data_IF_720736683734
#
_entry.id   IF_720736683734
#
_cell.length_a   1.000
_cell.length_b   1.000
_cell.length_c   1.000
_cell.angle_alpha   90.00
_cell.angle_beta   90.00
_cell.angle_gamma   90.00
#
_symmetry.space_group_name_H-M   'P 1'
#
loop_
_entity.id
_entity.type
_entity.pdbx_description
1 polymer ?
#
# COMPACT_ATOMS: atom_id res chain seq x y z
N UNK A 1 26.67 -8.38 53.17
CA UNK A 1 25.31 -8.07 52.73
C UNK A 1 25.50 -6.61 52.52
N UNK A 2 25.95 -5.79 52.94
CA UNK A 2 26.03 -3.76 52.19
C UNK A 2 26.78 -3.76 51.13
N UNK A 3 28.14 -4.35 50.71
CA UNK A 3 29.16 -4.52 49.30
C UNK A 3 28.07 -5.04 48.50
N UNK A 4 27.41 -6.78 48.28
CA UNK A 4 26.37 -7.26 47.36
C UNK A 4 25.32 -6.16 46.78
N UNK A 5 24.58 -6.22 48.10
CA UNK A 5 23.61 -4.86 47.70
C UNK A 5 23.65 -3.93 46.13
N UNK A 6 25.07 -3.34 47.14
CA UNK A 6 25.98 -2.03 45.85
C UNK A 6 26.05 -2.25 44.88
N UNK A 7 26.68 -4.08 44.45
CA UNK A 7 26.73 -4.42 43.09
C UNK A 7 25.81 -4.62 42.49
N UNK A 8 24.63 -4.80 43.27
CA UNK A 8 23.47 -5.44 42.43
C UNK A 8 22.86 -4.35 41.93
N UNK A 9 22.92 -2.99 42.82
CA UNK A 9 22.01 -2.11 42.54
C UNK A 9 23.33 -0.86 40.79
N UNK A 10 24.51 -1.30 40.97
CA UNK A 10 25.62 -0.74 39.74
C UNK A 10 24.86 -1.70 38.45
N UNK A 11 24.84 -3.27 38.29
CA UNK A 11 24.42 -3.77 37.69
C UNK A 11 22.99 -3.51 37.28
N UNK A 12 21.56 -3.12 37.93
CA UNK A 12 20.52 -2.90 37.37
C UNK A 12 20.72 -1.68 37.11
N UNK A 13 21.70 -0.49 37.35
CA UNK A 13 21.72 1.14 36.47
C UNK A 13 22.52 0.88 35.10
N UNK A 14 23.63 -0.41 35.51
CA UNK A 14 23.97 -0.13 33.87
C UNK A 14 23.10 -0.97 32.88
N UNK A 15 22.01 -1.56 33.07
CA UNK A 15 21.09 -2.55 32.71
C UNK A 15 20.49 -1.67 32.10
N UNK A 16 20.08 -0.50 32.83
CA UNK A 16 18.54 0.53 32.99
C UNK A 16 19.18 1.35 31.64
N UNK A 17 20.73 1.82 31.91
CA UNK A 17 21.36 2.76 31.16
C UNK A 17 21.41 2.28 29.56
N UNK A 18 21.95 1.09 29.26
CA UNK A 18 21.68 0.44 28.55
C UNK A 18 20.03 -0.02 27.15
N UNK A 19 19.51 0.02 28.13
CA UNK A 19 17.84 -0.04 28.21
C UNK A 19 17.47 1.25 27.03
N UNK A 20 17.66 2.15 28.11
CA UNK A 20 17.32 3.79 27.59
C UNK A 20 18.10 3.95 26.33
N UNK A 21 19.55 3.89 26.66
CA UNK A 21 20.28 4.35 25.29
C UNK A 21 19.95 3.01 24.08
N UNK A 22 19.58 1.75 24.41
CA UNK A 22 18.93 0.93 23.22
C UNK A 22 17.81 1.63 22.62
N UNK A 23 16.82 2.19 23.37
CA UNK A 23 15.25 2.82 23.01
C UNK A 23 15.64 4.10 22.38
N UNK A 24 16.77 4.84 22.83
CA UNK A 24 16.95 6.21 22.45
C UNK A 24 17.28 6.18 21.05
N UNK A 25 18.28 5.07 20.70
CA UNK A 25 18.49 4.82 19.28
C UNK A 25 17.79 3.99 18.02
N UNK A 26 17.31 3.34 18.45
CA UNK A 26 16.28 2.61 17.88
C UNK A 26 15.27 3.97 17.30
N UNK A 27 14.61 4.77 18.12
CA UNK A 27 13.63 5.66 18.15
C UNK A 27 14.44 6.36 17.00
N UNK A 28 15.50 7.13 17.21
CA UNK A 28 16.13 8.02 16.32
C UNK A 28 16.56 7.71 15.41
N UNK A 29 16.83 6.32 15.35
CA UNK A 29 16.85 5.47 14.02
C UNK A 29 16.38 4.13 13.67
N UNK A 30 15.23 3.89 13.40
CA UNK A 30 14.46 2.99 13.18
C UNK A 30 14.96 2.48 11.89
N UNK A 31 15.60 2.71 11.18
CA UNK A 31 16.11 1.76 10.61
C UNK A 31 17.11 0.96 10.67
N UNK A 32 17.85 1.27 12.39
CA UNK A 32 18.32 0.12 12.95
C UNK A 32 17.50 -1.27 12.93
N UNK A 33 16.62 -1.64 12.83
CA UNK A 33 15.11 -2.44 13.34
C UNK A 33 15.28 -2.79 11.65
N UNK A 34 14.39 -1.93 10.88
CA UNK A 34 14.21 -1.96 9.05
C UNK A 34 15.31 -2.78 9.13
N UNK A 35 16.54 -2.25 8.73
CA UNK A 35 17.46 -2.66 8.25
C UNK A 35 18.05 -4.01 8.44
N UNK A 36 18.10 -4.62 9.61
CA UNK A 36 18.40 -6.01 10.19
C UNK A 36 16.75 -6.93 9.27
N UNK A 37 15.69 -6.56 9.80
CA UNK A 37 14.64 -7.49 8.61
C UNK A 37 15.10 -7.36 7.86
N UNK A 38 15.51 -6.02 6.48
CA UNK A 38 15.84 -6.47 5.28
C UNK A 38 16.75 -7.33 5.04
N UNK A 39 17.71 -7.30 6.04
CA UNK A 39 18.94 -7.86 5.57
C UNK A 39 19.00 -9.29 5.55
N UNK A 40 17.43 -10.12 6.55
CA UNK A 40 17.26 -11.48 6.37
C UNK A 40 16.19 -11.70 4.99
N UNK A 41 15.59 -10.89 4.48
CA UNK A 41 14.74 -10.35 3.73
C UNK A 41 15.61 -10.59 2.03
N UNK A 42 16.34 -9.53 1.67
CA UNK A 42 17.37 -9.42 0.81
C UNK A 42 18.49 -10.06 0.98
N UNK A 43 19.34 -10.21 1.80
CA UNK A 43 20.48 -10.85 2.03
C UNK A 43 21.23 -10.09 1.73
N UNK A 44 21.92 -10.22 0.78
CA UNK A 44 23.15 -9.88 0.03
C UNK A 44 23.18 -8.27 -0.39
N UNK A 45 21.79 -8.40 -1.54
CA UNK A 45 21.10 -7.74 -2.62
C UNK A 45 20.55 -6.58 -1.44
N UNK A 46 20.76 -5.29 -2.28
CA UNK A 46 19.61 -3.95 -1.92
C UNK A 46 18.10 -4.26 -2.06
N UNK A 47 17.36 -3.69 -1.29
CA UNK A 47 15.37 -3.97 -1.73
C UNK A 47 15.56 -3.08 -3.07
N UNK A 48 16.42 -2.08 -3.45
CA UNK A 48 16.26 -1.24 -4.28
C UNK A 48 17.10 -1.31 -6.20
N UNK A 49 17.63 -3.05 -5.74
CA UNK A 49 17.88 -3.85 -6.57
C UNK A 49 17.24 -4.67 -7.74
N UNK A 50 15.66 -4.35 -7.88
CA UNK A 50 14.82 -5.26 -8.69
C UNK A 50 15.93 -6.39 -9.22
N UNK A 51 15.93 -7.23 -9.53
CA UNK A 51 16.17 -8.07 -10.85
C UNK A 51 14.64 -9.10 -11.33
N UNK A 52 13.97 -8.82 -12.53
CA UNK A 52 13.16 -9.90 -12.54
C UNK A 52 13.59 -11.64 -11.84
N UNK A 53 12.19 -12.10 -11.39
CA UNK A 53 12.46 -13.35 -10.86
C UNK A 53 12.80 -14.58 -12.04
N UNK A 54 12.05 -14.24 -13.33
CA UNK A 54 11.79 -14.90 -14.36
C UNK A 54 12.03 -14.12 -15.69
N UNK A 55 12.52 -14.43 -16.69
CA UNK A 55 12.29 -13.95 -18.38
C UNK A 55 11.16 -13.36 -18.34
N UNK A 56 10.92 -11.89 -18.89
CA UNK A 56 9.64 -11.09 -19.32
C UNK A 56 8.72 -11.90 -20.34
N UNK A 57 7.59 -12.12 -19.16
CA UNK A 57 6.87 -13.03 -19.91
C UNK A 57 5.53 -12.07 -20.54
N UNK A 58 5.25 -12.62 -22.12
CA UNK A 58 4.11 -12.12 -23.27
C UNK A 58 3.12 -13.44 -23.41
N UNK A 59 2.49 -13.73 -22.61
CA UNK A 59 1.74 -15.32 -23.14
C UNK A 59 0.45 -15.33 -21.82
N UNK A 60 0.00 -16.70 -21.96
CA UNK A 60 -0.62 -17.77 -21.24
C UNK A 60 -0.26 -18.21 -20.39
N UNK A 61 -0.64 -17.45 -18.84
CA UNK A 61 -0.21 -18.31 -17.30
C UNK A 61 -1.33 -20.06 -17.82
N UNK A 62 -0.77 -20.62 -16.87
CA UNK A 62 -1.77 -22.05 -16.93
C UNK A 62 -3.44 -21.74 -15.93
N UNK A 63 -3.49 -20.95 -15.76
CA UNK A 63 -5.05 -20.39 -15.48
C UNK A 63 -5.88 -20.10 -16.19
N UNK A 64 -5.20 -19.69 -17.72
CA UNK A 64 -5.67 -19.17 -18.82
C UNK A 64 -6.03 -17.34 -18.66
N UNK A 65 -5.67 -17.22 -17.83
CA UNK A 65 -5.23 -15.29 -18.06
C UNK A 65 -3.73 -15.29 -18.50
N UNK A 66 -3.59 -13.93 -19.43
CA UNK A 66 -2.78 -13.42 -20.29
C UNK A 66 -1.65 -12.45 -19.46
N UNK A 67 -1.05 -12.88 -19.13
CA UNK A 67 0.52 -11.74 -18.64
C UNK A 67 1.40 -11.23 -19.48
N UNK A 68 1.72 -9.97 -18.93
CA UNK A 68 2.48 -9.35 -19.66
C UNK A 68 3.15 -9.02 -18.64
N UNK A 69 4.62 -9.31 -17.93
CA UNK A 69 5.36 -9.35 -17.26
C UNK A 69 6.68 -8.11 -17.39
N UNK A 70 6.90 -7.63 -16.82
CA UNK A 70 8.72 -7.05 -16.71
C UNK A 70 8.35 -5.72 -17.34
N UNK A 71 7.87 -5.05 -17.18
CA UNK A 71 7.50 -3.97 -17.91
C UNK A 71 8.15 -2.56 -17.15
N UNK A 72 9.10 -2.09 -17.70
CA UNK A 72 9.87 -0.68 -17.24
C UNK A 72 8.65 0.41 -17.59
N UNK A 73 8.44 1.03 -16.49
CA UNK A 73 7.68 2.14 -16.60
C UNK A 73 8.45 3.96 -16.65
N UNK A 74 9.45 3.89 -15.52
CA UNK A 74 10.64 4.92 -15.62
C UNK A 74 11.84 4.69 -15.04
N UNK A 75 12.47 5.27 -15.62
CA UNK A 75 14.27 5.19 -15.08
C UNK A 75 14.57 6.47 -14.21
N UNK A 76 13.90 6.87 -13.59
CA UNK A 76 14.08 8.02 -12.67
C UNK A 76 14.47 7.62 -11.62
N UNK A 77 13.88 5.87 -11.04
CA UNK A 77 14.06 5.57 -9.77
C UNK A 77 14.27 3.85 -9.68
N UNK A 78 14.65 3.70 -9.09
CA UNK A 78 14.62 1.94 -8.92
C UNK A 78 13.69 1.36 -8.76
N UNK A 79 13.44 0.09 -8.78
CA UNK A 79 12.15 -0.99 -9.20
C UNK A 79 10.87 -0.25 -10.04
N UNK A 80 11.29 0.65 -10.85
CA UNK A 80 9.98 0.73 -11.41
C UNK A 80 9.67 -0.29 -12.65
N UNK A 81 8.88 -1.45 -12.27
CA UNK A 81 8.39 -2.08 -13.05
C UNK A 81 6.81 -2.57 -12.70
N UNK A 82 6.67 -3.01 -13.72
CA UNK A 82 4.77 -3.32 -13.31
C UNK A 82 4.88 -4.45 -14.62
N UNK A 83 3.61 -5.21 -14.13
CA UNK A 83 3.18 -6.43 -15.09
C UNK A 83 1.50 -5.93 -15.29
N UNK A 84 1.33 -6.92 -16.23
CA UNK A 84 -0.43 -6.40 -16.80
C UNK A 84 -0.77 -8.12 -16.80
N UNK A 85 -1.91 -8.45 -16.27
CA UNK A 85 -2.66 -9.16 -16.32
C UNK A 85 -4.46 -9.23 -16.88
N UNK A 86 -4.47 -10.02 -17.97
CA UNK A 86 -5.72 -9.97 -18.51
C UNK A 86 -6.16 -11.11 -18.26
N UNK A 87 -7.93 -10.87 -18.21
CA UNK A 87 -8.78 -12.05 -18.12
C UNK A 87 -8.31 -13.07 -19.32
N UNK A 88 -7.99 -13.11 -20.02
CA UNK A 88 -7.97 -13.78 -21.42
C UNK A 88 -7.25 -12.96 -22.54
N UNK A 89 -6.87 -14.57 -23.43
CA UNK A 89 -5.84 -13.63 -25.14
C UNK A 89 -6.72 -12.69 -25.57
N UNK A 90 -8.35 -12.38 -24.87
CA UNK A 90 -8.87 -11.35 -26.01
C UNK A 90 -8.54 -9.43 -25.08
N UNK A 91 -7.37 -9.50 -25.62
CA UNK A 91 -6.85 -8.50 -25.02
C UNK A 91 -7.39 -6.91 -25.39
N UNK A 92 -7.80 -7.33 -26.29
CA UNK A 92 -8.64 -5.84 -27.21
C UNK A 92 -10.52 -5.86 -26.21
N UNK A 93 -10.48 -6.31 -25.24
CA UNK A 93 -11.99 -6.41 -25.15
C UNK A 93 -11.92 -5.12 -23.77
N UNK A 94 -12.94 -4.40 -24.33
CA UNK A 94 -13.22 -3.10 -22.92
C UNK A 94 -13.25 -3.74 -22.10
N UNK A 95 -12.56 -3.58 -20.93
CA UNK A 95 -12.64 -3.88 -19.16
C UNK A 95 -12.01 -2.48 -18.89
N UNK A 96 -12.49 -2.67 -17.69
CA UNK A 96 -11.73 -1.64 -16.59
C UNK A 96 -10.27 -1.93 -16.56
N UNK A 97 -9.80 -0.92 -15.87
CA UNK A 97 -8.54 -1.15 -15.32
C UNK A 97 -8.53 -0.57 -13.73
N UNK A 98 -7.08 -1.84 -13.09
CA UNK A 98 -7.65 -1.81 -11.76
C UNK A 98 -6.03 -1.56 -11.67
N UNK A 99 -5.26 -0.75 -10.81
CA UNK A 99 -4.28 -0.16 -10.73
C UNK A 99 -3.61 -1.35 -8.92
N UNK A 100 -2.66 -1.94 -9.27
CA UNK A 100 -2.20 -2.61 -7.82
C UNK A 100 -1.17 -2.49 -7.15
N UNK A 101 -1.07 -1.90 -5.75
CA UNK A 101 0.12 -1.44 -4.98
C UNK A 101 0.31 -2.31 -3.95
N UNK A 102 1.08 -2.82 -3.72
CA UNK A 102 1.72 -4.04 -2.86
C UNK A 102 1.74 -3.51 -1.45
N UNK A 103 1.78 -4.12 -0.22
CA UNK A 103 1.95 -3.67 0.74
C UNK A 103 3.72 -4.11 1.37
N UNK A 104 4.10 -4.02 2.15
CA UNK A 104 5.44 -4.38 2.72
C UNK A 104 5.91 -3.02 3.79
N UNK A 105 5.24 -1.89 4.44
CA UNK A 105 5.54 -1.28 5.20
C UNK A 105 6.78 -0.03 4.25
N UNK A 106 6.83 -0.29 3.35
CA UNK A 106 7.85 0.52 2.45
C UNK A 106 9.30 -0.09 2.16
N UNK A 107 9.27 -0.77 3.00
CA UNK A 107 10.73 -1.46 3.38
C UNK A 107 11.01 -3.17 2.91
N UNK A 108 9.95 -3.61 2.31
CA UNK A 108 9.70 -4.77 1.55
C UNK A 108 8.52 -4.95 0.65
N UNK A 109 8.40 -6.55 0.07
CA UNK A 109 7.43 -6.84 -0.50
C UNK A 109 7.80 -6.42 -2.04
N UNK A 110 7.19 -6.96 -3.25
CA UNK A 110 7.47 -6.87 -4.60
C UNK A 110 5.99 -7.06 -5.02
N UNK A 111 5.76 -6.44 -6.44
CA UNK A 111 4.48 -6.73 -7.72
C UNK A 111 4.62 -8.72 -7.58
N UNK A 112 5.72 -9.58 -7.55
CA UNK A 112 5.22 -11.02 -7.39
C UNK A 112 5.92 -11.24 -6.24
N UNK A 113 6.42 -10.93 -5.16
CA UNK A 113 5.93 -11.27 -3.98
C UNK A 113 4.90 -11.22 -3.21
N UNK A 114 3.79 -9.63 -3.33
CA UNK A 114 3.15 -8.93 -2.52
C UNK A 114 3.92 -8.59 -1.08
N UNK A 115 2.68 -8.40 -0.09
CA UNK A 115 3.21 -7.85 1.28
C UNK A 115 3.60 -9.20 2.04
N UNK A 116 5.29 -9.53 2.09
CA UNK A 116 5.74 -10.24 3.50
C UNK A 116 5.37 -10.03 4.61
N UNK A 117 4.53 -8.83 5.08
CA UNK A 117 4.26 -8.54 6.12
C UNK A 117 2.42 -9.16 6.52
N UNK A 118 2.24 -9.22 5.73
CA UNK A 118 0.74 -9.99 5.49
C UNK A 118 0.73 -11.58 5.47
N UNK A 119 0.01 -12.46 6.65
CA UNK A 119 -0.28 -13.21 6.33
C UNK A 119 -1.51 -13.82 5.04
N UNK A 120 -0.89 -13.26 4.11
CA UNK A 120 -2.04 -13.24 2.69
C UNK A 120 -1.27 -13.55 2.05
N UNK A 121 -2.05 -14.06 0.72
CA UNK A 121 -1.34 -14.79 -0.75
C UNK A 121 -1.95 -12.81 -1.73
N UNK A 122 -1.31 -12.24 -1.43
CA UNK A 122 -1.93 -10.96 -2.88
C UNK A 122 -1.68 -11.17 -3.89
N UNK A 123 -0.87 -12.50 -4.53
CA UNK A 123 -1.18 -13.10 -5.74
C UNK A 123 -2.34 -14.01 -6.32
N UNK A 124 -2.99 -14.45 -4.94
CA UNK A 124 -4.05 -14.76 -5.70
C UNK A 124 -5.16 -13.97 -5.39
N UNK A 125 -5.19 -13.16 -4.60
CA UNK A 125 -5.70 -12.04 -4.58
C UNK A 125 -5.84 -11.09 -6.23
N UNK A 126 -4.92 -11.18 -6.82
CA UNK A 126 -4.93 -9.92 -8.44
C UNK A 126 -5.49 -11.46 -8.97
N UNK A 127 -5.38 -12.66 -9.11
CA UNK A 127 -5.80 -13.96 -9.62
C UNK A 127 -7.61 -13.92 -9.97
N UNK A 128 -7.97 -13.25 -8.37
CA UNK A 128 -9.26 -13.38 -8.19
C UNK A 128 -10.24 -12.02 -8.91
N UNK A 129 -9.24 -11.23 -9.07
CA UNK A 129 -9.77 -9.98 -9.66
C UNK A 129 -9.61 -9.65 -10.92
N UNK A 130 -8.82 -10.49 -11.40
CA UNK A 130 -8.92 -10.65 -12.75
C UNK A 130 -9.56 -11.66 -13.50
N UNK A 131 -10.05 -12.71 -12.63
CA UNK A 131 -11.10 -13.14 -13.37
C UNK A 131 -12.66 -12.75 -12.52
N UNK A 132 -12.90 -11.94 -12.53
CA UNK A 132 -14.11 -11.19 -11.95
C UNK A 132 -14.09 -9.87 -13.90
N UNK A 133 -13.35 -10.07 -14.56
CA UNK A 133 -12.93 -9.15 -15.38
C UNK A 133 -12.39 -7.94 -15.54
N UNK A 134 -11.61 -7.53 -14.81
CA UNK A 134 -10.66 -6.69 -14.95
C UNK A 134 -9.30 -6.99 -15.44
N UNK A 135 -8.88 -5.88 -16.29
CA UNK A 135 -7.52 -5.95 -16.12
C UNK A 135 -6.70 -5.57 -15.64
N UNK A 136 -5.35 -6.08 -15.04
CA UNK A 136 -4.92 -5.78 -13.77
C UNK A 136 -3.57 -5.57 -13.48
N UNK A 137 -3.25 -3.99 -13.61
CA UNK A 137 -1.78 -3.53 -13.57
C UNK A 137 -1.20 -3.59 -12.12
N UNK A 138 0.03 -4.66 -11.75
CA UNK A 138 0.39 -4.53 -10.88
C UNK A 138 2.04 -3.98 -10.90
N UNK A 139 2.31 -3.16 -9.18
CA UNK A 139 3.33 -2.22 -9.70
C UNK A 139 4.22 -2.16 -8.53
N UNK A 140 5.49 -2.20 -9.02
CA UNK A 140 6.67 -2.43 -7.87
C UNK A 140 6.98 -0.39 -7.59
N UNK A 141 7.70 -0.48 -6.88
CA UNK A 141 8.43 1.03 -6.25
C UNK A 141 9.34 0.78 -5.60
N UNK A 142 10.08 1.99 -5.03
CA UNK A 142 11.24 2.17 -4.24
C UNK A 142 11.45 2.20 -3.30
N UNK A 143 12.11 1.33 -2.26
CA UNK A 143 11.82 1.06 -1.16
C UNK A 143 13.32 1.85 -0.17
N UNK A 144 12.29 2.07 1.60
CA UNK A 144 13.77 2.74 2.15
C UNK A 144 14.87 1.65 2.17
N UNK A 145 16.10 1.87 2.84
CA UNK A 145 16.50 3.16 3.32
C UNK A 145 17.10 4.33 2.33
N UNK A 146 16.76 3.93 0.66
CA UNK A 146 17.66 5.00 -0.05
C UNK A 146 16.36 6.19 -0.17
N UNK A 147 14.89 5.47 -0.79
CA UNK A 147 14.03 6.23 -0.73
C UNK A 147 12.49 6.31 -0.12
N UNK A 148 12.43 7.30 0.51
CA UNK A 148 11.72 7.92 1.09
C UNK A 148 10.20 7.95 0.81
N UNK A 149 9.53 8.88 1.38
CA UNK A 149 7.72 9.81 1.36
C UNK A 149 8.44 10.96 0.85
N UNK A 150 7.81 11.60 -0.46
CA UNK A 150 6.73 10.92 -1.01
C UNK A 150 7.27 9.96 -2.45
N UNK A 151 8.49 9.61 -2.36
CA UNK A 151 9.00 8.93 -3.93
C UNK A 151 8.08 7.36 -4.14
N UNK A 152 7.29 6.63 -3.24
CA UNK A 152 6.56 5.55 -3.91
C UNK A 152 4.83 6.22 -3.98
N UNK A 153 4.98 7.57 -4.07
CA UNK A 153 3.57 8.18 -4.33
C UNK A 153 3.96 8.63 -5.82
N UNK A 154 5.35 9.33 -6.21
CA UNK A 154 6.03 9.62 -7.35
C UNK A 154 5.20 8.63 -7.95
N UNK A 155 6.45 7.60 -8.16
CA UNK A 155 5.82 6.35 -8.80
C UNK A 155 5.09 5.65 -9.20
N UNK A 156 3.71 5.76 -8.41
CA UNK A 156 2.58 5.04 -8.43
C UNK A 156 2.16 6.28 -9.67
N UNK A 157 2.05 7.77 -9.58
CA UNK A 157 1.76 8.65 -10.46
C UNK A 157 2.84 8.63 -11.91
N UNK A 158 3.87 8.27 -11.88
CA UNK A 158 4.80 7.35 -13.01
C UNK A 158 4.32 6.36 -13.94
N UNK A 159 3.86 5.32 -12.85
CA UNK A 159 3.06 4.20 -13.55
C UNK A 159 1.86 4.34 -14.45
N UNK A 160 1.27 4.99 -13.71
CA UNK A 160 -0.34 5.86 -14.32
C UNK A 160 -0.26 6.47 -15.22
N UNK A 161 1.12 7.35 -15.57
CA UNK A 161 1.01 8.08 -16.57
C UNK A 161 1.67 7.03 -17.68
N UNK A 162 2.45 6.22 -17.43
CA UNK A 162 3.10 5.62 -18.77
C UNK A 162 2.25 4.49 -19.57
N UNK A 163 1.10 3.96 -18.15
CA UNK A 163 -0.23 3.13 -18.58
C UNK A 163 -0.92 4.29 -19.78
N UNK A 164 -0.99 5.19 -19.33
CA UNK A 164 -1.91 6.29 -19.87
C UNK A 164 -1.40 6.54 -21.30
N UNK A 165 -0.19 6.66 -21.39
CA UNK A 165 0.62 6.97 -22.98
C UNK A 165 0.48 5.76 -23.25
N UNK A 166 0.68 4.90 -23.18
CA UNK A 166 0.77 3.69 -23.66
C UNK A 166 -0.50 2.54 -24.03
N UNK A 167 -1.71 3.53 -23.43
CA UNK A 167 -3.17 2.35 -23.19
C UNK A 167 -3.32 1.85 -24.52
N UNK A 168 -3.37 2.12 -25.62
CA UNK A 168 -3.15 1.78 -27.00
C UNK A 168 -2.79 0.51 -27.14
N UNK A 169 -1.36 0.27 -27.16
CA UNK A 169 -0.50 -0.68 -26.82
C UNK A 169 -0.95 -1.75 -25.93
N UNK A 170 -1.57 -1.36 -24.93
CA UNK A 170 -1.64 -2.76 -23.85
C UNK A 170 -3.25 -2.87 -24.26
N UNK A 171 -3.81 -2.11 -24.65
CA UNK A 171 -5.73 -2.07 -24.73
C UNK A 171 -6.04 -1.95 -23.71
N UNK A 172 -5.84 -0.98 -22.25
CA UNK A 172 -6.07 -1.10 -21.26
C UNK A 172 -7.18 0.54 -21.32
N UNK A 173 -7.99 0.35 -20.68
CA UNK A 173 -9.36 1.24 -20.48
C UNK A 173 -8.88 2.27 -19.45
N UNK A 174 -8.50 3.41 -19.75
CA UNK A 174 -7.71 4.71 -18.70
C UNK A 174 -8.90 5.45 -18.63
N UNK A 175 -10.38 5.46 -18.99
CA UNK A 175 -11.13 6.21 -18.54
C UNK A 175 -12.05 5.67 -17.92
N UNK A 176 -11.38 4.13 -17.16
CA UNK A 176 -12.41 3.73 -16.12
C UNK A 176 -11.57 2.75 -15.07
N UNK A 177 -10.87 3.29 -14.32
CA UNK A 177 -9.44 2.87 -13.68
C UNK A 177 -9.91 2.97 -11.97
N UNK A 178 -9.39 1.32 -11.40
CA UNK A 178 -9.86 1.74 -10.23
C UNK A 178 -8.43 1.56 -9.25
N UNK A 179 -8.03 2.38 -8.21
CA UNK A 179 -6.93 2.07 -7.82
C UNK A 179 -6.69 1.24 -6.61
N UNK A 180 -6.25 0.35 -6.38
CA UNK A 180 -6.04 -0.56 -5.28
C UNK A 180 -4.90 -0.82 -4.35
N UNK A 181 -5.02 -0.59 -3.12
CA UNK A 181 -3.02 -1.21 -2.39
C UNK A 181 -3.68 -1.67 -1.30
N UNK A 182 -2.81 -2.20 -0.79
CA UNK A 182 -2.74 -2.85 0.43
C UNK A 182 -1.42 -2.83 1.29
N UNK A 183 -1.65 -2.32 2.97
CA UNK A 183 -0.92 -1.64 3.50
C UNK A 183 -0.53 -0.36 3.16
N UNK A 184 1.16 -0.23 3.25
CA UNK A 184 1.86 0.50 2.37
C UNK A 184 1.18 1.58 0.97
N UNK A 185 0.31 0.18 0.20
CA UNK A 185 0.29 0.13 -0.98
C UNK A 185 -1.36 1.12 -1.06
N UNK A 186 -2.22 0.77 0.48
CA UNK A 186 -3.19 1.34 0.77
C UNK A 186 -2.71 3.04 1.36
N UNK A 187 -1.57 2.99 1.97
CA UNK A 187 -1.61 4.44 2.47
C UNK A 187 -0.99 5.30 1.18
N UNK A 188 -0.25 4.59 0.08
CA UNK A 188 -0.28 5.46 -1.26
C UNK A 188 -1.06 5.40 -1.79
N UNK A 189 -2.64 5.12 -1.95
CA UNK A 189 -3.51 4.95 -2.52
C UNK A 189 -4.48 5.78 -1.81
N UNK A 190 -4.40 6.39 -0.65
CA UNK A 190 -5.55 7.13 0.16
C UNK A 190 -4.53 8.12 -0.35
N UNK A 191 -3.22 8.43 -0.15
CA UNK A 191 -2.23 9.83 -0.10
C UNK A 191 -3.01 10.79 -1.57
N UNK A 192 -2.97 9.32 -2.75
CA UNK A 192 -3.28 9.88 -4.17
C UNK A 192 -4.69 10.15 -4.35
N UNK A 193 -5.36 9.48 -3.92
CA UNK A 193 -7.01 10.02 -3.38
C UNK A 193 -7.17 11.68 -3.25
N UNK A 194 -6.14 12.06 -2.14
CA UNK A 194 -6.02 13.36 -1.57
C UNK A 194 -5.87 14.05 -2.44
N UNK A 195 -4.53 14.07 -3.63
CA UNK A 195 -3.99 14.44 -4.79
C UNK A 195 -4.96 14.51 -5.98
N UNK A 196 -5.64 13.32 -5.89
CA UNK A 196 -6.91 13.47 -6.92
C UNK A 196 -7.18 14.30 -6.78
N UNK A 197 -8.05 15.05 -5.71
CA UNK A 197 -8.92 15.89 -5.20
C UNK A 197 -8.72 17.10 -4.32
N UNK A 198 -7.30 17.43 -3.75
CA UNK A 198 -6.96 18.52 -3.44
C UNK A 198 -5.54 19.18 -4.21
N UNK A 199 -5.77 20.15 -5.14
CA UNK A 199 -4.92 20.75 -5.23
C UNK A 199 -3.49 21.27 -4.41
N UNK A 200 -3.71 21.38 -3.36
CA UNK A 200 -3.01 22.46 -1.89
C UNK A 200 -2.05 21.26 -1.54
N UNK A 201 -2.94 19.72 -1.43
CA UNK A 201 -2.05 18.71 -1.20
C UNK A 201 -1.43 18.12 -2.21
N UNK A 202 -1.92 17.98 -3.81
CA UNK A 202 -0.89 17.81 -4.67
C UNK A 202 0.41 18.82 -4.76
N UNK A 203 0.42 19.74 -4.36
CA UNK A 203 1.41 20.84 -4.30
C UNK A 203 2.04 20.67 -3.37
N UNK A 204 1.85 20.25 -1.83
CA UNK A 204 2.61 19.99 -0.51
C UNK A 204 3.39 18.65 -1.18
N UNK A 205 3.14 17.58 -1.57
CA UNK A 205 3.58 16.69 -2.53
C UNK A 205 4.46 17.28 -3.77
N UNK A 206 4.49 17.76 -4.43
CA UNK A 206 4.88 18.01 -5.71
C UNK A 206 4.63 17.48 -6.88
N UNK A 207 3.33 17.03 -6.71
CA UNK A 207 2.96 15.78 -7.47
C UNK A 207 1.97 16.51 -8.24
N UNK A 208 1.64 16.06 -9.47
CA UNK A 208 0.64 16.69 -10.41
C UNK A 208 0.06 15.36 -10.80
N UNK A 209 -1.10 15.29 -10.90
CA UNK A 209 -1.45 13.83 -10.67
C UNK A 209 -1.98 13.49 -12.73
N UNK A 210 -1.35 12.46 -12.95
CA UNK A 210 -1.01 11.82 -14.28
C UNK A 210 -2.58 11.52 -15.40
N UNK A 211 -3.50 11.43 -14.46
CA UNK A 211 -5.13 10.84 -14.85
C UNK A 211 -6.04 11.93 -14.03
N UNK A 212 -7.00 12.68 -14.90
CA UNK A 212 -8.03 13.32 -14.31
C UNK A 212 -8.67 12.03 -13.25
N UNK A 213 -9.39 12.80 -11.98
CA UNK A 213 -10.19 12.39 -11.16
C UNK A 213 -11.63 11.61 -11.37
N UNK A 214 -12.26 11.97 -12.79
CA UNK A 214 -13.52 11.60 -13.37
C UNK A 214 -12.91 10.07 -13.82
N UNK A 215 -11.84 10.15 -14.15
CA UNK A 215 -11.41 8.29 -14.42
C UNK A 215 -11.21 7.35 -13.39
N UNK A 216 -11.30 7.92 -12.68
CA UNK A 216 -10.58 7.25 -10.99
C UNK A 216 -12.37 6.89 -10.87
N UNK A 217 -12.65 5.46 -10.91
CA UNK A 217 -13.83 5.30 -10.67
C UNK A 217 -14.22 4.98 -9.26
N UNK A 218 -12.99 4.35 -8.48
CA UNK A 218 -13.29 3.44 -7.04
C UNK A 218 -11.61 3.52 -6.67
N UNK A 219 -11.43 4.02 -5.43
CA UNK A 219 -10.16 3.33 -4.64
C UNK A 219 -10.76 2.14 -3.54
N UNK A 220 -9.78 1.59 -3.42
CA UNK A 220 -9.41 0.45 -2.40
C UNK A 220 -8.64 0.43 -2.04
N UNK A 221 -8.95 0.47 -0.74
CA UNK A 221 -7.95 0.57 0.65
C UNK A 221 -8.16 -0.07 1.89
N UNK A 222 -7.12 -1.01 1.53
CA UNK A 222 -6.97 -2.75 2.76
C UNK A 222 -6.05 -2.30 3.42
N UNK A 223 -6.46 -1.67 4.49
CA UNK A 223 -6.03 -2.00 6.05
C UNK A 223 -4.68 -1.07 5.99
N UNK A 224 -5.02 0.30 6.00
CA UNK A 224 -3.78 1.39 6.14
C UNK A 224 -3.56 1.69 7.38
N UNK A 225 -2.40 2.32 7.93
CA UNK A 225 -2.02 3.01 9.03
C UNK A 225 -1.92 4.49 8.69
N UNK A 226 -2.61 5.70 8.80
CA UNK A 226 -2.85 6.73 8.17
C UNK A 226 -3.25 7.64 9.38
N UNK A 227 -3.11 7.87 10.39
CA UNK A 227 -3.11 9.16 11.17
C UNK A 227 -1.95 8.89 12.79
N UNK A 228 -0.48 9.47 11.99
CA UNK A 228 0.60 9.17 12.60
C UNK A 228 0.53 9.57 14.46
N UNK A 229 -0.62 10.29 14.46
CA UNK A 229 -0.61 10.60 15.88
C UNK A 229 -1.24 9.88 16.98
N UNK A 230 -1.76 8.37 16.51
CA UNK A 230 -2.70 7.22 16.96
C UNK A 230 -1.85 6.09 16.98
N UNK A 231 -0.91 6.24 16.20
CA UNK A 231 0.25 5.16 16.16
C UNK A 231 0.80 4.25 16.96
N UNK A 232 1.05 3.28 17.46
CA UNK A 232 1.66 2.33 18.37
C UNK A 232 3.44 2.78 17.96
N UNK A 233 4.00 2.42 18.91
CA UNK A 233 5.71 2.32 18.74
C UNK A 233 6.21 1.61 17.51
N UNK A 234 5.51 0.37 17.38
CA UNK A 234 6.04 -0.40 16.15
C UNK A 234 5.17 0.47 15.12
N UNK A 235 4.28 0.61 14.71
CA UNK A 235 3.98 1.31 13.60
C UNK A 235 4.94 3.02 13.20
N UNK A 236 5.00 3.26 14.27
CA UNK A 236 5.73 4.84 14.54
C UNK A 236 7.02 4.54 13.82
N UNK A 237 7.64 3.46 14.24
CA UNK A 237 8.77 2.88 13.79
C UNK A 237 8.80 2.40 12.36
N UNK A 238 7.91 2.08 11.61
CA UNK A 238 7.46 2.25 10.55
C UNK A 238 7.87 3.13 9.54
N UNK A 239 6.76 2.96 9.74
CA UNK A 239 6.05 4.82 9.14
C UNK A 239 7.11 6.09 9.61
N UNK A 240 7.55 6.05 10.72
CA UNK A 240 8.56 7.09 10.66
C UNK A 240 10.07 7.12 10.06
N UNK A 241 10.50 5.64 10.47
CA UNK A 241 11.63 5.32 8.96
C UNK A 241 11.43 5.95 6.88
N UNK A 242 10.29 5.29 7.40
CA UNK A 242 9.81 5.66 5.67
C UNK A 242 9.84 7.19 5.29
N UNK A 243 8.88 7.76 6.61
CA UNK A 243 8.97 9.11 6.32
C UNK A 243 10.66 10.38 6.17
N UNK A 244 10.92 10.06 7.39
CA UNK A 244 12.08 11.04 7.84
C UNK A 244 13.57 10.02 8.36
N UNK A 245 13.09 8.57 8.58
CA UNK A 245 14.36 8.06 9.68
C UNK A 245 14.15 8.19 10.97
N UNK A 246 12.88 8.66 11.47
CA UNK A 246 13.16 8.86 13.23
C UNK A 246 11.29 8.83 13.32
N UNK A 247 11.30 8.16 15.11
CA UNK A 247 9.44 8.45 15.04
C UNK A 247 8.65 9.75 15.57
N UNK A 248 10.07 11.01 15.30
CA UNK A 248 9.66 12.08 16.34
C UNK A 248 9.73 13.16 14.72
N UNK A 249 8.75 13.02 14.44
CA UNK A 249 7.92 13.71 12.70
C UNK A 249 7.13 14.86 13.38
N UNK A 250 7.55 15.93 12.57
CA UNK A 250 7.36 17.34 12.47
C UNK A 250 6.07 17.45 12.42
N UNK A 251 5.66 18.57 12.56
CA UNK A 251 3.69 19.08 12.47
C UNK A 251 3.67 18.74 10.72
N UNK A 252 4.52 18.86 10.25
CA UNK A 252 5.00 19.45 8.47
C UNK A 252 4.93 18.11 8.07
N UNK A 253 5.42 17.16 8.57
CA UNK A 253 6.22 15.41 8.13
C UNK A 253 4.41 15.08 8.10
N UNK A 254 3.92 15.05 9.49
CA UNK A 254 2.58 14.48 9.71
C UNK A 254 1.51 14.98 9.14
N UNK A 255 1.54 16.48 8.96
CA UNK A 255 0.46 16.91 7.53
C UNK A 255 0.36 16.25 6.33
N UNK A 256 1.80 16.26 5.54
CA UNK A 256 2.26 15.88 4.64
C UNK A 256 2.13 14.39 4.23
N UNK A 257 2.10 13.54 5.53
CA UNK A 257 1.86 11.76 5.16
C UNK A 257 0.71 11.92 5.69
N UNK A 258 -0.65 12.55 6.48
CA UNK A 258 -1.75 12.07 6.49
C UNK A 258 -2.91 12.68 5.73
N UNK A 259 -3.33 11.82 5.23
CA UNK A 259 -4.58 11.59 3.75
C UNK A 259 -5.77 12.35 4.53
N UNK A 260 -6.25 11.68 5.08
CA UNK A 260 -7.42 11.98 6.43
C UNK A 260 -7.53 13.74 6.29
N UNK A 261 -6.68 13.90 6.69
CA UNK A 261 -6.76 16.06 7.02
C UNK A 261 -7.04 16.78 5.77
N UNK A 262 -6.91 15.68 4.59
CA UNK A 262 -6.77 16.58 2.90
C UNK A 262 -7.89 15.94 2.67
N UNK A 263 -9.02 15.45 2.93
CA UNK A 263 -10.30 14.59 2.93
C UNK A 263 -11.10 15.61 2.51
N UNK A 264 -11.67 16.01 0.74
CA UNK A 264 -12.68 16.97 0.51
C UNK A 264 -13.93 16.12 -0.48
N UNK A 265 -15.02 17.17 -0.42
CA UNK A 265 -15.89 16.64 -0.90
C UNK A 265 -15.90 16.05 -3.17
N UNK A 266 -14.79 16.04 -3.45
CA UNK A 266 -14.27 15.64 -4.59
C UNK A 266 -13.34 14.41 -4.39
N UNK A 267 -13.04 14.49 -3.61
CA UNK A 267 -12.44 12.57 -3.13
C UNK A 267 -13.31 11.84 -3.87
N UNK A 268 -11.84 10.79 -5.14
CA UNK A 268 -12.94 9.35 -5.42
C UNK A 268 -13.70 8.71 -4.07
N UNK A 269 -14.73 7.95 -4.77
CA UNK A 269 -15.49 6.87 -3.82
C UNK A 269 -14.86 5.96 -3.46
N UNK A 270 -14.89 5.04 -2.20
CA UNK A 270 -13.89 4.80 -1.71
C UNK A 270 -14.66 2.98 -1.00
N UNK A 271 -13.84 1.90 -1.38
CA UNK A 271 -13.79 0.97 -0.43
C UNK A 271 -12.48 0.85 0.41
N UNK A 272 -13.29 0.53 1.99
CA UNK A 272 -12.03 0.30 2.81
C UNK A 272 -12.20 -0.95 3.71
N UNK A 273 -11.18 -1.67 4.07
CA UNK A 273 -11.33 -2.84 4.47
C UNK A 273 -10.35 -2.63 6.24
N UNK A 274 -11.05 -2.72 7.10
CA UNK A 274 -10.49 -2.44 8.66
C UNK A 274 -9.73 -3.76 9.39
N UNK A 275 -8.75 -3.93 9.76
CA UNK A 275 -8.59 -4.97 10.01
C UNK A 275 -7.45 -4.92 11.59
N UNK A 276 -6.34 -4.71 11.31
CA UNK A 276 -4.99 -4.36 11.74
C UNK A 276 -5.22 -3.02 12.36
N UNK A 277 -4.73 -1.94 10.97
CA UNK A 277 -5.43 -0.46 11.73
C UNK A 277 -6.97 -0.09 11.44
N UNK A 278 -7.67 -1.01 11.64
CA UNK A 278 -8.98 -0.66 11.88
C UNK A 278 -9.70 0.65 12.56
N UNK A 279 -8.29 1.66 13.35
CA UNK A 279 -9.06 2.94 14.07
C UNK A 279 -8.92 3.76 12.59
N UNK A 280 -8.16 3.29 11.78
CA UNK A 280 -7.57 4.81 10.78
C UNK A 280 -8.75 4.28 9.76
N UNK A 281 -9.12 3.22 9.31
CA UNK A 281 -9.96 2.62 8.46
C UNK A 281 -11.42 3.60 9.05
N UNK A 282 -11.74 3.27 10.23
CA UNK A 282 -13.14 4.40 11.03
C UNK A 282 -12.94 5.67 10.80
N UNK A 283 -11.50 6.13 11.01
CA UNK A 283 -11.55 7.57 10.85
C UNK A 283 -11.36 8.17 9.47
N UNK A 284 -11.04 7.75 8.55
CA UNK A 284 -11.46 8.07 6.94
C UNK A 284 -12.16 7.86 6.61
N UNK A 285 -13.38 6.49 6.78
CA UNK A 285 -14.61 6.44 6.86
C UNK A 285 -15.46 7.39 7.38
N UNK A 286 -15.33 8.19 8.49
CA UNK A 286 -15.74 8.82 9.04
C UNK A 286 -15.38 10.81 8.04
N UNK A 287 -14.49 10.53 7.95
CA UNK A 287 -14.04 12.25 7.19
C UNK A 287 -14.76 12.13 5.65
N UNK A 288 -14.55 10.97 5.01
CA UNK A 288 -15.35 10.64 3.95
C UNK A 288 -16.61 10.70 3.86
N UNK A 289 -17.78 10.28 4.87
CA UNK A 289 -18.89 10.58 5.00
C UNK A 289 -19.13 11.91 5.24
N UNK A 290 -18.31 12.57 6.07
CA UNK A 290 -18.54 14.36 6.32
C UNK A 290 -18.40 15.02 4.82
N UNK A 291 -17.30 14.43 4.23
CA UNK A 291 -17.52 15.16 3.29
C UNK A 291 -18.39 15.18 2.14
N UNK A 292 -19.34 13.96 2.89
CA UNK A 292 -20.32 13.86 1.50
C UNK A 292 -19.78 12.84 -0.03
N UNK A 293 -18.80 12.11 0.72
CA UNK A 293 -18.20 11.05 -0.55
C UNK A 293 -18.98 9.70 -0.34
N UNK A 294 -19.07 9.26 -1.12
CA UNK A 294 -19.56 7.70 -1.36
C UNK A 294 -18.27 6.63 -0.86
N UNK A 295 -18.82 5.73 -0.04
CA UNK A 295 -17.79 4.98 0.49
C UNK A 295 -18.46 4.13 1.44
N UNK A 296 -18.04 2.83 1.61
CA UNK A 296 -18.24 1.88 2.15
C UNK A 296 -17.24 1.21 3.38
N UNK A 297 -17.53 0.93 3.95
CA UNK A 297 -15.72 0.08 5.23
C UNK A 297 -16.31 -1.14 5.76
N UNK A 298 -15.71 -2.62 5.26
CA UNK A 298 -16.04 -3.86 5.66
C UNK A 298 -15.22 -3.86 7.36
N UNK A 299 -16.00 -3.99 8.44
CA UNK A 299 -15.20 -3.98 9.77
C UNK A 299 -15.68 -5.18 10.62
N UNK A 300 -14.61 -6.44 10.09
CA UNK A 300 -15.30 -7.63 10.58
C UNK A 300 -15.44 -7.74 12.05
N UNK A 301 -14.63 -7.08 13.17
CA UNK A 301 -15.07 -6.35 14.32
C UNK A 301 -16.20 -6.00 15.13
N UNK A 302 -16.62 -5.15 14.45
CA UNK A 302 -18.20 -4.34 14.43
C UNK A 302 -19.14 -4.93 14.26
N UNK A 303 -18.74 -5.53 13.13
CA UNK A 303 -20.39 -6.33 12.17
C UNK A 303 -20.36 -8.33 12.69
N UNK A 304 -19.73 -8.97 12.77
CA UNK A 304 -19.53 -10.15 13.20
C UNK A 304 -18.67 -10.45 14.31
N UNK A 305 -18.20 -9.47 15.40
CA UNK A 305 -17.18 -9.37 16.67
C UNK A 305 -15.91 -10.55 15.84
N UNK A 306 -15.60 -10.48 15.56
CA UNK A 306 -14.49 -11.17 14.79
C UNK A 306 -12.93 -10.41 14.65
N UNK A 307 -12.18 -10.72 15.07
CA UNK A 307 -11.03 -10.08 14.48
C UNK A 307 -10.04 -10.75 13.39
N UNK A 308 -9.65 -10.05 12.46
CA UNK A 308 -8.93 -10.49 11.28
C UNK A 308 -7.37 -9.67 11.36
N UNK A 309 -6.42 -11.08 10.60
CA UNK A 309 -5.36 -10.48 10.23
C UNK A 309 -5.13 -9.56 9.19
N UNK A 310 -4.10 -8.30 9.45
CA UNK A 310 -3.58 -7.50 8.31
C UNK A 310 -4.15 -8.44 6.74
N UNK A 311 -4.47 -7.33 6.16
CA UNK A 311 -4.50 -8.21 4.93
C UNK A 311 -5.54 -9.40 4.03
N UNK A 312 -6.74 -9.76 5.54
CA UNK A 312 -6.93 -10.56 5.71
C UNK A 312 -8.41 -10.92 4.44
N UNK A 313 -8.43 -9.96 3.19
CA UNK A 313 -9.01 -9.81 2.39
C UNK A 313 -8.59 -10.50 1.00
N UNK A 314 -6.96 -10.91 1.32
CA UNK A 314 -6.18 -11.36 0.23
C UNK A 314 -5.71 -13.30 0.44
N UNK A 315 -7.14 -13.63 1.69
CA UNK A 315 -6.49 -14.88 2.19
C UNK A 315 -7.83 -15.50 1.42
N UNK A 316 -7.77 -16.96 1.27
CA UNK A 316 -8.46 -18.05 0.46
C UNK A 316 -9.70 -17.54 0.54
N UNK A 317 -10.64 -18.11 -0.37
CA UNK A 317 -11.75 -17.87 -0.40
C UNK A 317 -12.63 -18.73 0.21
N UNK A 318 -11.97 -19.74 0.90
CA UNK A 318 -12.33 -20.34 2.14
C UNK A 318 -12.62 -19.90 3.51
N UNK A 319 -11.89 -18.70 3.79
CA UNK A 319 -12.40 -18.16 4.84
C UNK A 319 -13.88 -17.53 4.40
N UNK A 320 -14.80 -17.65 5.29
CA UNK A 320 -16.18 -16.59 4.76
C UNK A 320 -16.29 -15.23 4.85
N UNK A 321 -15.44 -14.85 5.72
CA UNK A 321 -15.09 -13.30 6.27
C UNK A 321 -14.51 -12.66 4.84
N UNK A 322 -13.40 -13.32 4.70
CA UNK A 322 -12.60 -12.56 3.50
C UNK A 322 -13.72 -13.27 1.73
N UNK A 323 -13.75 -14.11 2.18
CA UNK A 323 -14.97 -14.53 0.77
C UNK A 323 -16.35 -12.48 0.64
N UNK A 324 -16.91 -13.08 1.54
CA UNK A 324 -17.60 -11.76 2.30
C UNK A 324 -17.28 -10.37 1.55
N UNK A 325 -16.10 -10.23 2.29
CA UNK A 325 -15.35 -9.13 1.94
C UNK A 325 -15.27 -9.17 0.45
N UNK A 326 -14.46 -9.72 -0.06
CA UNK A 326 -14.28 -9.82 -1.48
C UNK A 326 -15.30 -9.43 -2.52
N UNK A 327 -16.42 -10.03 -2.40
CA UNK A 327 -17.61 -9.78 -2.79
C UNK A 327 -18.33 -8.35 -2.81
N UNK A 328 -18.32 -7.86 -1.38
CA UNK A 328 -18.59 -7.21 -1.28
C UNK A 328 -17.67 -5.71 -2.38
N UNK A 329 -16.63 -5.51 -1.74
CA UNK A 329 -15.35 -4.96 -2.88
C UNK A 329 -15.74 -5.05 -3.97
N UNK A 330 -16.05 -6.26 -4.91
CA UNK A 330 -16.15 -6.29 -6.28
C UNK A 330 -17.38 -5.58 -6.90
N UNK A 331 -18.51 -6.06 -5.95
CA UNK A 331 -19.96 -5.59 -5.90
C UNK A 331 -20.11 -4.12 -6.05
N UNK A 332 -19.14 -3.21 -5.25
CA UNK A 332 -18.75 -1.62 -5.24
C UNK A 332 -18.05 -1.39 -6.27
N UNK A 333 -17.14 -1.87 -6.50
CA UNK A 333 -16.11 -1.26 -8.04
C UNK A 333 -17.11 -1.82 -9.53
N UNK A 334 -17.55 -2.50 -9.32
CA UNK A 334 -18.21 -3.06 -10.65
C UNK A 334 -19.77 -2.07 -10.74
N UNK A 335 -20.42 -1.97 -8.97
CA UNK A 335 -21.22 -1.00 -9.69
C UNK A 335 -20.75 0.52 -10.41
N UNK A 336 -19.72 0.42 -10.33
CA UNK A 336 -18.96 1.66 -11.24
C UNK A 336 -17.95 2.09 -12.05
N UNK A 337 -18.02 0.66 -12.41
CA UNK A 337 -17.05 0.31 -13.84
C UNK A 337 -17.72 -0.67 -14.90
N UNK A 338 -19.02 -1.25 -14.12
CA UNK A 338 -19.42 -1.94 -15.41
C UNK A 338 -21.02 -1.54 -15.86
N UNK A 339 -20.99 0.27 -15.58
CA UNK A 339 -22.74 0.22 -15.98
C UNK A 339 -22.45 0.69 -17.48
#
# INVERSE_FOLDING_TARGET
MKKFKKIILWILGIVASLGIIAYVSVTNHPQLVVGVIQSFMYKESSPNSYSPLYDPIDGLKENGQYLKSEIAYSKDYPNSFLDITYPDQNLEADRPTLFYFHGGGFFGGSKNMGDPLAASQSTYLIDDIVSKGYNVVNVDYALVPDYHFPTPVIQMNQAIAYIKEHAEEYHLNMDNVVLMGSSAGAIMVAQYGSVLANQEYAQLLNIEPSIAKEHVKALVIDDAPLDYAKFSLGTKMLVGNYVSETIYLSEEEINAYNPISHVNKDYPASFLLGSEYRTDMVSLNKALKQAGVENELVDPLAEEGLEKPHGFVANLRTDPVSAKAFERMMTFIDDRTKK
#
